data_IF_623304668690
#
_entry.id   IF_623304668690
#
_cell.length_a   1.000
_cell.length_b   1.000
_cell.length_c   1.000
_cell.angle_alpha   90.00
_cell.angle_beta   90.00
_cell.angle_gamma   90.00
#
_symmetry.space_group_name_H-M   'P 1'
#
loop_
_entity.id
_entity.type
_entity.pdbx_description
1 polymer ?
#
# COMPACT_ATOMS: atom_id res chain seq x y z
N UNK A 1 -25.42 42.35 -18.82
CA UNK A 1 -25.24 41.89 -17.38
C UNK A 1 -25.12 40.55 -16.91
N UNK A 2 -23.66 40.34 -17.14
CA UNK A 2 -23.43 38.97 -16.58
C UNK A 2 -23.23 38.01 -14.86
N UNK A 3 -24.27 38.07 -14.10
CA UNK A 3 -24.25 37.88 -13.00
C UNK A 3 -22.67 37.07 -12.15
N UNK A 4 -22.33 37.93 -11.14
CA UNK A 4 -21.01 37.23 -10.78
C UNK A 4 -21.49 36.42 -10.20
N UNK A 5 -22.60 35.74 -9.81
CA UNK A 5 -22.84 34.49 -8.90
C UNK A 5 -23.12 33.44 -9.79
N UNK A 6 -22.83 33.57 -11.48
CA UNK A 6 -22.41 32.07 -11.84
C UNK A 6 -21.03 31.78 -11.99
N UNK A 7 -20.36 32.87 -12.40
CA UNK A 7 -18.92 32.71 -11.94
C UNK A 7 -18.45 32.26 -10.81
N UNK A 8 -19.27 32.08 -9.70
CA UNK A 8 -18.78 31.68 -8.16
C UNK A 8 -18.87 30.34 -8.47
N UNK A 9 -20.42 29.76 -8.66
CA UNK A 9 -20.44 28.60 -8.64
C UNK A 9 -19.55 27.80 -9.64
N UNK A 10 -19.55 28.22 -11.07
CA UNK A 10 -18.49 27.46 -11.62
C UNK A 10 -16.84 27.30 -11.16
N UNK A 11 -16.58 28.37 -10.24
CA UNK A 11 -15.04 28.35 -10.11
C UNK A 11 -15.25 27.05 -8.39
N UNK A 12 -16.51 27.07 -7.95
CA UNK A 12 -16.57 25.99 -6.75
C UNK A 12 -16.52 24.87 -7.21
N UNK A 13 -17.17 24.39 -8.41
CA UNK A 13 -17.80 23.04 -9.21
C UNK A 13 -16.21 22.95 -9.89
N UNK A 14 -15.43 23.63 -10.20
CA UNK A 14 -13.79 23.54 -10.77
C UNK A 14 -13.23 22.98 -10.01
N UNK A 15 -12.95 23.85 -8.81
CA UNK A 15 -12.61 23.72 -7.62
C UNK A 15 -12.68 22.11 -6.95
N UNK A 16 -13.98 21.58 -7.06
CA UNK A 16 -14.47 20.30 -6.50
C UNK A 16 -14.31 18.79 -7.38
N UNK A 17 -14.47 19.30 -8.53
CA UNK A 17 -13.82 18.11 -9.61
C UNK A 17 -12.28 17.65 -9.49
N UNK A 18 -11.32 18.98 -9.29
CA UNK A 18 -10.32 18.93 -9.28
C UNK A 18 -9.64 18.07 -7.57
N UNK A 19 -10.39 18.17 -6.89
CA UNK A 19 -10.12 17.13 -5.44
C UNK A 19 -10.15 15.86 -6.04
N UNK A 20 -10.83 15.31 -6.60
CA UNK A 20 -11.14 13.97 -6.97
C UNK A 20 -9.68 13.20 -7.68
N UNK A 21 -8.96 13.64 -8.46
CA UNK A 21 -8.05 12.89 -8.90
C UNK A 21 -6.52 12.33 -7.64
N UNK A 22 -7.08 13.08 -6.33
CA UNK A 22 -5.62 12.53 -5.67
C UNK A 22 -5.70 11.60 -5.01
N UNK A 23 -6.87 10.83 -5.30
CA UNK A 23 -7.37 9.61 -4.28
C UNK A 23 -6.74 8.58 -5.05
N UNK A 24 -6.25 8.31 -5.77
CA UNK A 24 -6.25 6.94 -6.62
C UNK A 24 -5.02 6.18 -6.33
N UNK A 25 -4.17 6.74 -5.29
CA UNK A 25 -2.78 6.35 -5.33
C UNK A 25 -2.27 5.77 -3.95
N UNK A 26 -2.67 4.74 -4.00
CA UNK A 26 -2.52 4.00 -2.50
C UNK A 26 -2.33 2.03 -2.68
N UNK A 27 -2.32 1.48 -4.33
CA UNK A 27 -2.09 0.31 -3.74
C UNK A 27 -0.41 0.19 -4.25
N UNK A 28 0.05 -1.03 -2.96
CA UNK A 28 0.82 -1.39 -3.31
C UNK A 28 1.53 -1.30 -4.80
N UNK A 29 2.72 -0.75 -5.44
CA UNK A 29 3.34 -0.40 -6.71
C UNK A 29 3.57 -2.18 -6.78
N UNK A 30 2.77 -2.44 -7.46
CA UNK A 30 3.43 -3.90 -8.24
C UNK A 30 4.28 -4.06 -8.97
N UNK A 31 5.63 -5.23 -8.93
CA UNK A 31 6.92 -4.43 -9.33
C UNK A 31 6.58 -4.59 -10.77
N UNK A 32 7.24 -3.20 -11.63
CA UNK A 32 7.47 -2.70 -12.70
C UNK A 32 7.61 -4.29 -13.96
N UNK A 33 8.24 -5.47 -13.81
CA UNK A 33 8.37 -6.79 -14.36
C UNK A 33 8.06 -7.96 -13.95
N UNK A 34 7.73 -9.20 -14.06
CA UNK A 34 8.08 -10.58 -13.87
C UNK A 34 9.01 -10.80 -12.97
N UNK A 35 10.59 -10.10 -14.12
CA UNK A 35 11.69 -10.46 -13.50
C UNK A 35 12.44 -9.74 -12.59
N UNK A 36 11.44 -8.46 -12.29
CA UNK A 36 12.33 -7.92 -10.42
C UNK A 36 11.40 -8.69 -9.42
N UNK A 37 10.89 -9.56 -9.56
CA UNK A 37 10.32 -10.31 -8.24
C UNK A 37 11.09 -11.63 -8.28
N UNK A 38 11.65 -12.01 -7.39
CA UNK A 38 12.63 -12.77 -7.23
C UNK A 38 12.43 -13.42 -5.79
N UNK A 39 11.73 -14.90 -5.86
CA UNK A 39 11.64 -15.64 -4.86
C UNK A 39 12.68 -15.95 -3.69
N UNK A 40 12.09 -16.49 -3.03
CA UNK A 40 13.20 -16.87 -1.65
C UNK A 40 14.16 -18.39 -2.09
N UNK A 41 14.90 -18.46 -2.12
CA UNK A 41 15.36 -19.88 -2.28
C UNK A 41 15.96 -20.31 -0.87
N UNK A 42 16.19 -21.83 -1.21
CA UNK A 42 16.32 -22.12 0.02
C UNK A 42 18.22 -22.31 0.14
N UNK A 43 17.92 -21.66 1.39
CA UNK A 43 19.55 -20.81 2.21
C UNK A 43 20.09 -20.02 1.85
N UNK A 44 18.87 -18.93 1.67
CA UNK A 44 19.19 -17.04 1.43
C UNK A 44 18.47 -17.07 2.40
N UNK A 45 19.39 -15.65 2.58
CA UNK A 45 18.92 -15.25 4.35
C UNK A 45 17.51 -14.24 3.72
N UNK A 46 16.32 -14.20 4.83
CA UNK A 46 15.32 -13.74 4.55
C UNK A 46 15.58 -12.33 4.93
N UNK A 47 14.68 -11.67 3.32
CA UNK A 47 14.77 -10.08 3.61
C UNK A 47 14.62 -9.75 4.87
N UNK A 48 14.18 -8.34 5.11
CA UNK A 48 13.73 -7.58 6.51
C UNK A 48 12.50 -7.69 6.03
N UNK A 49 11.44 -7.89 6.85
CA UNK A 49 9.85 -7.64 6.52
C UNK A 49 9.46 -7.74 7.67
N UNK A 50 8.61 -6.17 7.70
CA UNK A 50 7.62 -5.60 8.37
C UNK A 50 6.13 -6.12 8.00
N UNK A 51 5.47 -6.16 9.08
CA UNK A 51 3.97 -6.68 8.98
C UNK A 51 3.16 -6.13 9.80
N UNK A 52 1.59 -5.76 9.68
CA UNK A 52 0.47 -5.96 11.02
C UNK A 52 0.59 -6.64 11.61
N UNK A 53 0.50 -6.73 12.73
CA UNK A 53 -0.11 -7.85 13.52
C UNK A 53 -1.89 -7.21 13.85
N UNK A 54 -2.62 -8.17 14.67
CA UNK A 54 -3.85 -7.96 14.31
C UNK A 54 -4.33 -6.74 15.28
N UNK A 55 -3.70 -6.68 15.92
CA UNK A 55 -3.69 -5.35 17.28
C UNK A 55 -3.04 -3.91 15.83
N UNK A 56 -3.08 -3.83 14.67
CA UNK A 56 -2.90 -3.29 14.11
C UNK A 56 -0.94 -2.30 14.09
N UNK A 57 -0.42 -2.87 15.03
CA UNK A 57 1.10 -2.36 15.42
C UNK A 57 1.80 -2.98 14.57
N UNK A 58 3.08 -2.41 14.13
CA UNK A 58 3.95 -2.71 12.87
C UNK A 58 4.84 -3.74 13.88
N UNK A 59 5.13 -4.83 13.49
CA UNK A 59 6.21 -5.43 14.31
C UNK A 59 7.02 -5.94 12.63
N UNK A 60 8.68 -6.39 12.89
CA UNK A 60 9.62 -6.44 12.38
C UNK A 60 9.45 -8.27 11.89
N UNK A 61 9.81 -9.28 11.31
CA UNK A 61 9.43 -10.77 11.43
C UNK A 61 10.50 -10.83 11.84
N UNK A 62 12.06 -10.75 11.33
CA UNK A 62 13.07 -10.63 11.79
C UNK A 62 13.84 -10.48 12.69
N UNK A 63 13.00 -10.31 13.68
CA UNK A 63 13.34 -10.57 15.10
C UNK A 63 12.65 -11.44 15.52
N UNK A 64 11.19 -11.98 15.10
CA UNK A 64 10.83 -13.37 15.45
C UNK A 64 11.71 -14.71 14.71
N UNK A 65 12.22 -14.38 13.33
CA UNK A 65 13.11 -15.57 12.94
C UNK A 65 14.37 -15.73 13.64
N UNK A 66 14.93 -15.07 14.29
CA UNK A 66 16.24 -14.74 15.52
C UNK A 66 15.88 -15.46 16.26
N UNK A 67 14.73 -15.11 17.24
CA UNK A 67 14.52 -15.65 18.14
C UNK A 67 14.53 -16.79 18.31
N UNK A 68 13.87 -18.04 17.37
CA UNK A 68 13.75 -19.34 17.41
C UNK A 68 13.08 -19.74 15.90
N UNK A 69 13.74 -20.72 15.67
CA UNK A 69 13.13 -21.55 14.16
C UNK A 69 11.63 -21.32 13.98
N UNK A 70 11.75 -20.80 13.38
CA UNK A 70 10.24 -20.67 12.46
C UNK A 70 9.57 -20.81 11.70
N UNK A 71 8.50 -21.44 11.13
CA UNK A 71 7.76 -21.64 10.00
C UNK A 71 6.69 -20.54 9.84
N UNK A 72 6.48 -20.20 8.59
CA UNK A 72 5.84 -19.07 7.85
C UNK A 72 5.12 -19.93 7.14
N UNK A 73 4.12 -19.15 7.54
CA UNK A 73 2.74 -19.42 6.14
C UNK A 73 1.69 -18.36 6.04
N UNK A 74 2.22 -18.28 4.52
CA UNK A 74 1.80 -16.94 3.46
C UNK A 74 0.47 -17.77 2.89
N UNK A 75 -0.94 -17.07 3.56
CA UNK A 75 -2.10 -17.71 2.99
C UNK A 75 -2.46 -16.39 2.54
N UNK A 76 -3.24 -17.00 1.12
CA UNK A 76 -4.21 -15.59 0.37
C UNK A 76 -5.55 -15.97 0.34
N UNK A 77 -6.18 -15.74 1.12
CA UNK A 77 -7.74 -16.13 1.79
C UNK A 77 -8.13 -15.84 3.10
N UNK A 78 -8.97 -14.67 3.53
CA UNK A 78 -9.74 -14.56 4.27
C UNK A 78 -10.77 -14.80 4.04
N UNK A 79 -11.97 -16.02 4.54
CA UNK A 79 -13.29 -15.56 4.60
C UNK A 79 -13.85 -14.57 4.27
#
# INVERSE_FOLDING_TARGET
>A
MHRPFSIRVAALLILLCCQSWVLAESAPQAAPSAGEICPILVGQTVPALEVLDLDSTRVLLNDSFAAAPTVLVIYRGGW
#
